data_IF_853284373000
#
_entry.id   IF_853284373000
#
_cell.length_a   1.000
_cell.length_b   1.000
_cell.length_c   1.000
_cell.angle_alpha   90.00
_cell.angle_beta   90.00
_cell.angle_gamma   90.00
#
_symmetry.space_group_name_H-M   'P 1'
#
loop_
_entity.id
_entity.type
_entity.pdbx_description
1 polymer ?
#
# COMPACT_ATOMS: atom_id res chain seq x y z
N UNK A 1 -6.90 8.97 0.49
CA UNK A 1 -6.86 9.23 -0.57
C UNK A 1 -8.14 8.68 -1.66
N UNK A 2 -8.72 9.51 -2.86
CA UNK A 2 -9.89 9.02 -3.81
C UNK A 2 -9.12 7.50 -4.44
N UNK A 3 -9.80 6.49 -4.49
CA UNK A 3 -8.79 5.38 -5.41
C UNK A 3 -10.11 6.09 -6.67
N UNK A 4 -9.17 5.67 -7.74
CA UNK A 4 -9.80 5.52 -9.11
C UNK A 4 -9.74 4.68 -9.66
N UNK A 5 -8.67 3.72 -9.93
CA UNK A 5 -8.90 2.70 -10.01
C UNK A 5 -7.99 1.58 -9.26
N UNK A 6 -8.30 0.16 -9.12
CA UNK A 6 -7.71 -0.54 -7.87
C UNK A 6 -7.65 -1.92 -9.61
N UNK A 7 -6.70 -2.73 -9.01
CA UNK A 7 -6.72 -4.45 -9.63
C UNK A 7 -6.94 -5.32 -8.78
N UNK A 8 -7.12 -6.98 -9.57
CA UNK A 8 -7.40 -7.66 -8.63
C UNK A 8 -6.00 -8.27 -9.21
N UNK A 9 -5.00 -8.75 -8.01
CA UNK A 9 -3.77 -9.44 -7.65
C UNK A 9 -4.18 -11.16 -8.07
N UNK A 10 -3.35 -12.00 -8.59
CA UNK A 10 -3.16 -13.52 -8.34
C UNK A 10 -3.25 -13.46 -6.65
N UNK A 11 -2.56 -12.37 -5.87
CA UNK A 11 -2.63 -12.57 -4.26
C UNK A 11 -3.92 -12.52 -3.50
N UNK A 12 -5.00 -11.56 -4.40
CA UNK A 12 -5.85 -11.41 -4.21
C UNK A 12 -6.86 -13.16 -3.80
N UNK A 13 -6.60 -14.00 -4.98
CA UNK A 13 -7.17 -14.71 -5.17
C UNK A 13 -6.54 -16.01 -4.15
N UNK A 14 -5.49 -16.13 -4.09
CA UNK A 14 -4.99 -16.82 -2.39
C UNK A 14 -5.94 -16.24 -1.31
N UNK A 15 -5.70 -15.26 -1.08
CA UNK A 15 -6.69 -15.07 0.21
C UNK A 15 -8.11 -15.72 0.40
N UNK A 16 -8.52 -15.16 -0.84
CA UNK A 16 -10.25 -15.18 -1.21
C UNK A 16 -10.30 -17.18 -0.79
N UNK A 17 -9.38 -17.77 -1.94
CA UNK A 17 -9.50 -18.73 -1.79
C UNK A 17 -9.23 -19.81 -0.47
N UNK A 18 -8.44 -19.23 0.75
CA UNK A 18 -7.91 -19.66 1.58
C UNK A 18 -6.55 -20.32 1.46
N UNK A 19 -6.11 -20.38 0.61
CA UNK A 19 -4.61 -20.88 0.13
C UNK A 19 -3.70 -20.18 1.24
N UNK A 20 -3.80 -18.57 1.40
CA UNK A 20 -3.33 -17.82 2.20
C UNK A 20 -3.74 -17.85 3.94
N UNK A 21 -3.08 -18.33 4.82
CA UNK A 21 -3.90 -19.05 6.29
C UNK A 21 -3.37 -17.41 7.24
N UNK A 22 -4.62 -16.72 7.87
CA UNK A 22 -4.36 -15.82 8.94
C UNK A 22 -5.02 -14.70 8.29
N UNK A 23 -6.01 -14.88 7.50
CA UNK A 23 -7.00 -13.66 6.96
C UNK A 23 -7.65 -13.80 8.03
N UNK A 24 -8.24 -11.96 8.20
CA UNK A 24 -9.24 -11.93 9.69
C UNK A 24 -10.58 -11.38 8.76
N UNK A 25 -11.87 -12.25 9.12
CA UNK A 25 -13.12 -11.09 8.76
C UNK A 25 -13.53 -10.19 8.57
N UNK A 26 -13.86 -9.54 7.38
CA UNK A 26 -14.14 -7.55 7.48
C UNK A 26 -12.97 -7.11 6.75
N UNK A 27 -11.64 -8.00 7.08
CA UNK A 27 -10.91 -7.40 5.85
C UNK A 27 -11.00 -6.93 4.60
N UNK A 28 -10.91 -5.57 4.22
CA UNK A 28 -10.52 -5.28 2.67
C UNK A 28 -9.40 -5.95 2.37
N UNK A 29 -9.53 -6.17 0.61
CA UNK A 29 -8.75 -6.45 0.29
C UNK A 29 -8.43 -5.89 -1.42
N UNK A 30 -6.97 -5.85 -1.45
CA UNK A 30 -6.51 -5.05 -3.00
C UNK A 30 -5.06 -4.68 -2.35
N UNK A 31 -4.41 -4.39 -3.07
CA UNK A 31 -2.96 -3.64 -2.85
C UNK A 31 -2.55 -3.86 -4.25
N UNK A 32 -3.28 -2.94 -4.97
CA UNK A 32 -2.76 -2.28 -6.31
C UNK A 32 -3.90 -1.53 -7.08
N UNK A 33 -3.32 0.28 -6.72
CA UNK A 33 -4.34 0.57 -7.21
C UNK A 33 -3.87 2.46 -7.23
N UNK A 34 -4.53 2.58 -8.16
CA UNK A 34 -3.81 4.65 -8.63
C UNK A 34 -5.09 5.23 -8.12
N UNK A 35 -4.93 6.56 -7.61
CA UNK A 35 -5.97 7.06 -6.62
C UNK A 35 -5.43 9.10 -7.07
N UNK A 36 -6.52 10.02 -6.36
CA UNK A 36 -5.75 11.40 -6.05
C UNK A 36 -6.27 11.70 -4.76
N UNK A 37 -4.60 12.26 -4.34
CA UNK A 37 -4.78 12.90 -2.41
C UNK A 37 -5.70 14.04 -2.43
N UNK A 38 -6.52 13.73 -1.30
CA UNK A 38 -7.69 14.46 -0.80
C UNK A 38 -7.38 14.88 0.31
N UNK A 39 -6.62 14.32 1.20
CA UNK A 39 -6.11 14.97 2.26
C UNK A 39 -4.50 14.51 2.50
N UNK A 40 -3.99 15.33 3.62
CA UNK A 40 -2.94 14.78 3.55
C UNK A 40 -2.28 15.00 5.31
N UNK A 41 -1.51 14.72 5.62
CA UNK A 41 -1.70 14.58 7.14
C UNK A 41 -0.06 16.18 7.77
N UNK A 42 -0.26 16.60 8.62
CA UNK A 42 0.70 18.11 8.64
C UNK A 42 2.10 17.58 8.68
N UNK A 43 2.86 16.33 9.01
CA UNK A 43 3.91 15.95 8.29
C UNK A 43 4.54 15.40 7.58
N UNK A 44 3.51 15.09 6.33
CA UNK A 44 3.36 14.83 5.00
C UNK A 44 4.28 15.54 3.91
N UNK A 45 5.08 15.73 3.39
CA UNK A 45 5.26 16.59 2.06
C UNK A 45 5.91 15.80 0.91
N UNK A 46 6.10 16.22 -0.33
CA UNK A 46 6.15 15.94 -1.41
C UNK A 46 4.87 15.63 -1.85
N UNK A 47 3.77 15.61 -1.06
CA UNK A 47 2.26 15.86 -1.76
C UNK A 47 0.99 16.65 -1.54
N UNK A 48 0.13 17.14 -2.47
CA UNK A 48 -0.90 18.03 -2.02
C UNK A 48 -2.17 17.24 -2.83
N UNK A 49 -3.28 17.62 -1.90
CA UNK A 49 -4.76 17.71 -2.24
C UNK A 49 -4.69 17.66 -4.21
N UNK A 50 -5.01 16.65 -4.56
CA UNK A 50 -5.14 16.86 -5.89
C UNK A 50 -4.34 16.05 -6.84
N UNK A 51 -3.05 15.46 -6.18
CA UNK A 51 -1.87 14.94 -7.04
C UNK A 51 -2.42 13.35 -7.33
N UNK A 52 -1.99 13.05 -8.12
CA UNK A 52 -2.25 11.54 -8.77
C UNK A 52 -1.29 10.68 -8.38
N UNK A 53 -1.60 9.72 -8.04
CA UNK A 53 -0.47 8.78 -7.13
C UNK A 53 -0.49 7.21 -7.63
N UNK A 54 0.24 6.88 -7.54
CA UNK A 54 0.14 5.11 -7.78
C UNK A 54 0.71 4.59 -6.01
N UNK A 55 0.16 3.66 -5.86
CA UNK A 55 0.15 2.90 -4.42
C UNK A 55 0.87 1.64 -4.83
N UNK A 56 2.11 1.53 -4.19
CA UNK A 56 2.56 0.04 -3.94
C UNK A 56 1.75 -0.99 -3.06
N UNK A 57 2.10 -2.39 -3.35
CA UNK A 57 1.74 -3.26 -2.91
C UNK A 57 2.34 -3.35 -1.16
N UNK A 58 3.41 -2.99 -1.31
CA UNK A 58 4.15 -3.20 -0.21
C UNK A 58 4.42 -1.85 0.68
N UNK A 59 4.24 -2.20 1.99
CA UNK A 59 4.19 -0.56 3.08
C UNK A 59 5.87 -1.11 3.19
N UNK A 60 6.32 0.62 3.47
CA UNK A 60 7.75 0.51 3.38
C UNK A 60 7.85 2.09 4.46
N UNK A 61 8.28 2.10 5.54
CA UNK A 61 8.91 3.69 5.80
C UNK A 61 9.89 4.61 5.30
N UNK A 62 10.54 3.68 4.21
CA UNK A 62 11.49 4.76 3.54
C UNK A 62 12.36 5.36 4.31
N UNK A 63 12.81 5.04 5.44
CA UNK A 63 13.78 5.53 6.17
C UNK A 63 14.61 4.45 7.14
N UNK A 64 14.34 3.09 7.50
CA UNK A 64 15.20 2.43 7.92
C UNK A 64 16.25 1.53 6.83
N UNK A 65 17.08 1.02 7.32
CA UNK A 65 18.38 0.45 6.66
C UNK A 65 17.96 -0.46 5.42
N UNK A 66 16.92 -1.10 5.47
CA UNK A 66 16.39 -1.94 4.95
C UNK A 66 16.01 -0.91 3.24
N UNK A 67 15.20 0.38 3.94
CA UNK A 67 14.27 1.21 2.87
C UNK A 67 15.73 1.95 2.08
N UNK A 68 16.69 2.41 2.76
CA UNK A 68 17.80 3.21 2.49
C UNK A 68 18.90 2.33 1.66
N UNK A 69 18.86 1.04 1.80
CA UNK A 69 19.38 0.19 0.46
C UNK A 69 18.63 0.03 -0.87
N UNK A 70 17.48 0.39 -0.37
CA UNK A 70 16.80 0.35 -1.33
C UNK A 70 16.24 -0.96 -1.69
N UNK A 71 15.84 -1.61 -0.25
CA UNK A 71 15.01 -2.61 -0.27
C UNK A 71 13.63 -2.32 0.32
N UNK A 72 12.16 -1.66 -0.10
CA UNK A 72 11.17 -1.37 0.48
C UNK A 72 10.46 -2.49 1.36
N UNK A 73 10.41 -3.85 0.52
CA UNK A 73 9.75 -4.91 0.95
C UNK A 73 10.12 -5.23 1.54
N UNK A 74 11.32 -5.11 2.38
CA UNK A 74 12.00 -5.69 3.31
C UNK A 74 11.95 -4.94 4.61
N UNK A 75 11.11 -4.00 4.44
CA UNK A 75 10.86 -2.56 5.96
C UNK A 75 11.22 -3.50 7.18
N UNK A 76 11.82 -2.52 8.43
CA UNK A 76 12.20 -2.92 9.66
C UNK A 76 11.30 -2.45 10.60
N UNK A 77 10.24 -2.09 9.59
CA UNK A 77 9.71 -1.21 10.53
C UNK A 77 7.84 -1.19 9.88
N UNK A 78 7.63 -0.90 9.13
CA UNK A 78 6.61 -1.31 8.48
C UNK A 78 4.98 -2.39 8.87
N UNK A 79 5.99 -3.44 9.72
CA UNK A 79 5.38 -4.25 10.13
C UNK A 79 4.97 -4.22 11.43
N UNK A 80 3.60 -4.02 11.85
CA UNK A 80 3.27 -3.86 13.28
C UNK A 80 3.76 -4.98 13.99
N UNK A 81 4.03 -6.47 13.91
CA UNK A 81 4.33 -7.31 14.29
C UNK A 81 6.44 -7.30 14.20
N UNK A 82 6.72 -6.54 13.70
CA UNK A 82 8.16 -6.04 13.88
C UNK A 82 8.94 -6.55 12.86
N UNK A 83 10.01 -6.11 13.23
CA UNK A 83 10.98 -6.42 11.78
C UNK A 83 11.53 -8.22 11.44
N UNK A 84 11.38 -8.96 12.32
CA UNK A 84 11.58 -10.45 11.55
C UNK A 84 10.18 -11.10 11.40
N UNK A 85 8.96 -10.25 11.11
CA UNK A 85 7.24 -10.17 10.68
C UNK A 85 7.31 -10.66 9.11
N UNK A 86 8.13 -9.79 8.51
CA UNK A 86 8.53 -10.05 6.92
C UNK A 86 7.65 -8.47 6.42
N UNK A 87 7.64 -8.82 4.82
CA UNK A 87 7.27 -7.97 4.34
C UNK A 87 5.56 -7.69 5.05
N UNK A 88 5.59 -6.16 5.04
CA UNK A 88 3.87 -5.77 5.05
C UNK A 88 3.47 -4.90 3.63
N UNK A 89 1.97 -5.23 3.66
CA UNK A 89 1.49 -5.10 2.71
C UNK A 89 -0.18 -4.93 2.96
N UNK A 90 -0.83 -4.11 1.96
CA UNK A 90 -2.30 -4.00 1.99
C UNK A 90 -3.36 -5.17 1.65
N UNK A 91 -4.21 -4.93 2.56
CA UNK A 91 -5.24 -6.10 2.69
C UNK A 91 -4.93 -7.99 2.76
N UNK A 92 -3.75 -7.78 3.36
CA UNK A 92 -3.27 -9.33 3.85
C UNK A 92 -3.12 -10.02 5.57
N UNK A 93 -2.99 -10.93 5.53
CA UNK A 93 -3.27 -11.66 6.85
C UNK A 93 -2.70 -11.10 7.61
N UNK A 94 -3.34 -11.34 9.09
CA UNK A 94 -2.48 -10.54 10.57
C UNK A 94 -1.23 -10.64 10.81
N UNK A 95 -0.21 -11.48 10.13
CA UNK A 95 1.15 -11.53 10.12
C UNK A 95 1.47 -10.24 9.47
N UNK A 96 0.93 -9.82 8.75
CA UNK A 96 1.34 -9.26 7.05
C UNK A 96 0.73 -7.10 7.77
N UNK A 97 1.07 -7.13 9.10
CA UNK A 97 0.75 -6.09 9.58
C UNK A 97 -0.28 -5.53 8.97
N UNK A 98 -1.49 -5.46 9.70
CA UNK A 98 -2.87 -6.04 8.75
C UNK A 98 -3.44 -4.46 8.54
N UNK A 99 -3.09 -3.96 7.10
CA UNK A 99 -3.69 -2.33 7.11
C UNK A 99 -4.44 -3.00 6.19
N UNK A 100 -6.35 -2.44 6.11
CA UNK A 100 -7.49 -2.67 5.28
C UNK A 100 -6.38 -1.92 3.39
N UNK A 101 -7.10 -3.22 2.61
CA UNK A 101 -6.45 -2.98 0.86
C UNK A 101 -7.57 -1.86 0.42
N UNK A 102 -7.13 -2.00 -0.54
CA UNK A 102 -7.05 -0.94 -1.72
C UNK A 102 -8.53 -1.08 -2.73
N UNK A 103 -8.59 -2.19 -2.86
CA UNK A 103 -9.94 -2.49 -3.30
C UNK A 103 -11.65 -1.96 -2.74
N UNK A 104 -11.45 -0.25 -2.66
CA UNK A 104 -12.45 0.48 -1.93
C UNK A 104 -12.83 1.79 -2.54
N UNK A 105 -13.46 2.67 -2.06
CA UNK A 105 -13.57 4.17 -2.79
C UNK A 105 -12.37 4.75 -2.11
N UNK A 106 -12.43 4.69 -1.05
CA UNK A 106 -11.17 5.43 -0.53
C UNK A 106 -10.38 4.50 0.63
N UNK A 107 -9.01 5.08 0.69
CA UNK A 107 -7.90 4.68 1.40
C UNK A 107 -7.03 5.99 2.19
N UNK A 108 -6.53 4.97 3.33
CA UNK A 108 -5.12 5.92 4.14
C UNK A 108 -4.18 5.41 3.52
N UNK A 109 -3.20 6.26 3.09
CA UNK A 109 -1.95 5.53 2.02
C UNK A 109 -0.90 6.06 3.32
N UNK A 110 0.10 5.20 4.21
CA UNK A 110 0.77 5.19 4.97
C UNK A 110 2.22 6.13 4.16
N UNK A 111 3.09 7.10 4.46
CA UNK A 111 4.52 7.91 4.16
C UNK A 111 5.29 6.77 3.48
N UNK A 112 5.53 6.87 2.23
CA UNK A 112 6.71 5.68 2.04
C UNK A 112 6.20 4.96 0.97
N UNK A 113 4.54 5.26 0.67
CA UNK A 113 4.33 3.83 -0.26
C UNK A 113 3.77 4.48 -1.59
N UNK A 114 3.45 5.46 -1.77
CA UNK A 114 2.86 6.51 -2.51
C UNK A 114 4.09 7.17 -3.39
N UNK A 115 3.92 6.75 -5.04
CA UNK A 115 4.57 7.61 -5.68
C UNK A 115 3.75 8.50 -7.01
N UNK A 116 4.84 9.82 -7.08
CA UNK A 116 3.98 10.55 -7.72
C UNK A 116 3.66 9.74 -9.45
N UNK A 117 2.38 9.78 -10.15
CA UNK A 117 2.24 9.15 -11.29
C UNK A 117 1.81 10.47 -12.09
N UNK A 118 2.94 10.79 -12.93
CA UNK A 118 2.18 11.88 -14.00
C UNK A 118 0.96 11.94 -15.24
N UNK A 119 0.58 10.03 -14.81
CA UNK A 119 -0.21 9.85 -16.17
C UNK A 119 0.40 9.34 -17.34
N UNK A 120 0.00 8.31 -17.92
CA UNK A 120 -0.01 9.12 -19.62
C UNK A 120 0.21 9.86 -20.18
N UNK A 121 1.51 10.41 -20.94
CA UNK A 121 2.24 11.43 -21.35
C UNK A 121 1.06 10.93 -23.06
N UNK A 122 0.72 11.88 -23.09
CA UNK A 122 -0.37 11.93 -24.41
C UNK A 122 0.73 11.84 -25.22
N UNK A 123 0.67 10.91 -25.94
CA UNK A 123 1.39 10.94 -27.19
C UNK A 123 0.57 12.24 -28.38
N UNK A 124 0.90 13.79 -28.37
CA UNK A 124 0.82 14.34 -29.19
C UNK A 124 1.32 14.14 -30.55
#
# INVERSE_FOLDING_TARGET
MRITTSAICGTDLHMVRGTMAGMVPGTVLGHEAIGVVTEVGDEVRGFSPGDRVIVCSTISCGVCAQCRRGNPAQCDVANANGPTAGTAFFGGPESTGPVHGLQAEYARIPVGVAHSDPGPRRRQ
#
